data_IF_025206841730
#
_entry.id   IF_025206841730
#
_cell.length_a   1.000
_cell.length_b   1.000
_cell.length_c   1.000
_cell.angle_alpha   90.00
_cell.angle_beta   90.00
_cell.angle_gamma   90.00
#
_symmetry.space_group_name_H-M   'P 1'
#
loop_
_entity.id
_entity.type
_entity.pdbx_description
1 polymer ?
#
# COMPACT_ATOMS: atom_id res chain seq x y z
N UNK A 1 -10.12 1.69 9.78
CA UNK A 1 -11.68 1.30 9.95
C UNK A 1 -12.33 1.29 8.77
N UNK A 2 -13.63 0.89 8.35
CA UNK A 2 -14.44 1.28 7.37
C UNK A 2 -15.69 1.48 7.55
N UNK A 3 -15.39 2.55 8.48
CA UNK A 3 -16.32 3.18 9.43
C UNK A 3 -15.85 4.90 9.71
N UNK A 4 -16.68 5.46 10.78
CA UNK A 4 -16.30 6.68 11.21
C UNK A 4 -15.67 6.46 12.67
N UNK A 5 -15.05 7.33 12.88
CA UNK A 5 -14.38 7.51 14.54
C UNK A 5 -14.98 8.61 15.09
N UNK A 6 -14.86 8.65 16.65
CA UNK A 6 -15.74 10.13 17.37
C UNK A 6 -14.59 10.26 18.11
N UNK A 7 -14.11 11.77 18.74
CA UNK A 7 -13.59 12.22 20.12
C UNK A 7 -12.59 12.39 19.21
N UNK A 8 -12.19 13.03 17.98
CA UNK A 8 -10.97 13.32 17.36
C UNK A 8 -10.46 14.48 17.80
N UNK A 9 -10.63 15.61 18.90
CA UNK A 9 -10.01 16.39 19.54
C UNK A 9 -9.06 15.78 20.56
N UNK A 10 -9.67 14.36 21.41
CA UNK A 10 -8.56 13.27 21.89
C UNK A 10 -7.34 12.83 20.65
N UNK A 11 -8.10 11.89 20.28
CA UNK A 11 -7.57 11.07 19.27
C UNK A 11 -6.72 12.12 18.50
N UNK A 12 -6.52 13.10 18.36
CA UNK A 12 -5.29 13.75 17.47
C UNK A 12 -4.10 13.81 18.11
N UNK A 13 -4.33 13.66 19.64
CA UNK A 13 -3.48 13.99 20.76
C UNK A 13 -2.50 12.41 21.10
N UNK A 14 -2.85 11.36 20.53
CA UNK A 14 -2.90 10.14 20.64
C UNK A 14 -1.71 9.98 18.79
N UNK A 15 -0.54 9.79 19.46
CA UNK A 15 0.53 9.46 18.02
C UNK A 15 -0.37 8.14 17.35
N UNK A 16 -0.96 8.42 16.80
CA UNK A 16 -1.84 6.90 16.46
C UNK A 16 -2.19 6.69 15.01
N UNK A 17 -1.54 5.94 13.94
CA UNK A 17 -1.45 5.77 12.55
C UNK A 17 -3.24 5.53 12.25
N UNK A 18 -3.82 6.46 11.59
CA UNK A 18 -5.52 6.19 11.68
C UNK A 18 -6.18 6.20 10.31
N UNK A 19 -6.60 5.10 9.68
CA UNK A 19 -7.20 5.18 8.49
C UNK A 19 -8.52 5.12 8.63
N UNK A 20 -9.97 6.04 8.60
CA UNK A 20 -11.16 6.00 8.42
C UNK A 20 -12.25 6.86 7.48
N UNK A 21 -13.14 6.01 7.23
CA UNK A 21 -14.01 7.00 6.40
C UNK A 21 -14.07 8.06 6.96
N UNK A 22 -14.29 8.82 7.95
CA UNK A 22 -14.42 9.78 8.17
C UNK A 22 -14.56 10.04 9.85
N UNK A 23 -15.28 11.13 10.28
CA UNK A 23 -15.55 11.28 11.78
C UNK A 23 -16.98 11.77 11.92
N UNK A 24 -17.48 11.08 13.13
CA UNK A 24 -18.80 11.62 13.38
C UNK A 24 -19.24 11.56 15.29
N UNK A 25 -20.34 12.28 15.35
CA UNK A 25 -19.88 12.70 17.04
C UNK A 25 -21.04 11.67 17.35
N UNK A 26 -21.76 10.75 16.62
CA UNK A 26 -22.56 9.41 16.86
C UNK A 26 -22.07 8.68 17.65
N UNK A 27 -22.58 8.10 18.45
CA UNK A 27 -22.04 6.73 19.44
C UNK A 27 -23.42 6.03 19.41
N UNK A 28 -22.36 4.95 17.94
CA UNK A 28 -22.99 3.53 17.49
C UNK A 28 -23.53 2.60 18.24
N UNK A 29 -23.30 2.52 18.99
CA UNK A 29 -23.37 0.99 20.07
C UNK A 29 -24.63 1.71 20.99
N UNK A 30 -25.66 2.83 20.93
CA UNK A 30 -26.79 3.40 21.46
C UNK A 30 -28.00 3.28 20.06
N UNK A 31 -26.87 2.93 19.03
CA UNK A 31 -28.39 3.16 17.98
C UNK A 31 -28.15 1.34 17.27
N UNK A 32 -27.28 1.52 16.90
CA UNK A 32 -27.10 0.21 15.45
C UNK A 32 -26.33 -1.00 15.25
N UNK A 33 -24.94 -0.69 15.95
CA UNK A 33 -23.63 -1.00 15.56
C UNK A 33 -23.22 -1.98 16.39
N UNK A 34 -22.67 -2.98 16.92
CA UNK A 34 -22.48 -3.94 17.85
C UNK A 34 -21.61 -4.85 17.61
N UNK A 35 -20.35 -5.33 18.15
CA UNK A 35 -19.65 -6.13 18.12
C UNK A 35 -20.06 -7.64 18.26
N UNK A 36 -19.85 -8.14 16.63
CA UNK A 36 -20.14 -9.57 16.50
C UNK A 36 -18.91 -10.53 17.05
N UNK A 37 -17.66 -10.32 16.54
CA UNK A 37 -16.99 -11.13 16.27
C UNK A 37 -15.34 -10.53 16.32
N UNK A 38 -14.61 -11.44 17.07
CA UNK A 38 -13.34 -10.95 16.48
C UNK A 38 -12.45 -11.93 16.59
N UNK A 39 -11.38 -12.41 15.36
CA UNK A 39 -10.39 -12.77 14.67
C UNK A 39 -11.39 -13.93 13.49
N UNK A 40 -11.93 -12.78 12.92
CA UNK A 40 -12.67 -13.54 11.63
C UNK A 40 -12.92 -13.32 10.69
N UNK A 41 -12.77 -13.66 9.15
CA UNK A 41 -12.62 -13.03 8.13
C UNK A 41 -13.69 -12.18 7.85
N UNK A 42 -13.47 -11.16 6.95
CA UNK A 42 -14.10 -9.55 6.96
C UNK A 42 -14.25 -9.23 5.99
N UNK A 43 -15.07 -8.31 5.19
CA UNK A 43 -15.31 -7.34 4.64
C UNK A 43 -14.57 -6.21 4.84
N UNK A 44 -13.90 -5.53 4.52
CA UNK A 44 -13.45 -4.26 4.93
C UNK A 44 -12.48 -3.45 3.91
N UNK A 45 -13.14 -2.14 3.37
CA UNK A 45 -12.83 -1.74 2.63
C UNK A 45 -13.29 -2.48 0.80
N UNK A 46 -14.23 -3.14 0.90
CA UNK A 46 -14.40 -3.85 -0.65
C UNK A 46 -13.54 -5.02 -1.01
N UNK A 47 -12.75 -5.39 -0.12
CA UNK A 47 -11.92 -6.26 -0.18
C UNK A 47 -12.11 -7.42 0.78
N UNK A 48 -11.45 -8.87 0.86
CA UNK A 48 -11.57 -9.56 1.91
C UNK A 48 -10.21 -9.57 2.89
N UNK A 49 -10.67 -9.78 4.38
CA UNK A 49 -9.16 -9.30 5.18
C UNK A 49 -9.54 -10.82 6.18
N UNK A 50 -8.44 -11.53 6.38
CA UNK A 50 -8.69 -12.90 7.15
C UNK A 50 -7.54 -12.60 8.16
N UNK A 51 -7.90 -12.48 9.54
CA UNK A 51 -7.13 -12.76 10.66
C UNK A 51 -5.65 -13.40 9.88
N UNK A 52 -4.16 -12.80 10.42
CA UNK A 52 -2.82 -13.06 10.02
C UNK A 52 -2.57 -11.97 8.70
N UNK A 53 -3.43 -11.81 7.98
CA UNK A 53 -2.81 -10.87 6.54
C UNK A 53 -2.36 -9.64 7.53
N UNK A 54 -1.44 -8.89 6.36
CA UNK A 54 -0.47 -7.81 6.56
C UNK A 54 -1.06 -6.80 5.89
N UNK A 55 -0.98 -5.61 6.87
CA UNK A 55 -2.07 -4.49 6.34
C UNK A 55 -0.69 -3.37 6.14
N UNK A 56 -1.02 -3.03 4.94
CA UNK A 56 0.01 -1.81 4.83
C UNK A 56 -1.29 -0.65 4.28
N UNK A 57 -0.17 0.68 5.04
CA UNK A 57 -0.69 1.79 5.03
C UNK A 57 0.06 3.03 4.89
N UNK A 58 -0.49 3.91 4.00
CA UNK A 58 0.15 5.85 4.26
C UNK A 58 -0.38 6.33 3.52
N UNK A 59 -0.11 7.52 3.09
CA UNK A 59 -1.27 8.59 2.68
C UNK A 59 -2.02 8.38 1.43
N UNK A 60 -1.71 7.51 0.77
CA UNK A 60 -2.09 7.04 -1.05
C UNK A 60 -3.28 5.99 -0.17
N UNK A 61 -3.53 5.11 0.73
CA UNK A 61 -4.38 4.52 1.35
C UNK A 61 -3.92 3.24 2.29
N UNK A 62 -4.49 2.29 2.13
CA UNK A 62 -4.64 1.11 2.94
C UNK A 62 -4.52 -0.16 1.78
N UNK A 63 -3.54 -1.30 1.88
CA UNK A 63 -3.59 -2.63 1.15
C UNK A 63 -3.45 -3.66 2.26
N UNK A 64 -4.31 -4.46 1.71
CA UNK A 64 -4.68 -5.81 2.04
C UNK A 64 -3.69 -7.00 1.84
N UNK A 65 -2.36 -7.26 1.93
CA UNK A 65 -1.28 -8.39 1.39
C UNK A 65 -1.71 -9.76 2.43
N UNK A 66 -2.11 -10.73 1.36
CA UNK A 66 -2.55 -11.89 2.33
C UNK A 66 -1.01 -12.68 2.40
N UNK A 67 -0.97 -13.18 3.70
CA UNK A 67 0.26 -13.37 4.49
C UNK A 67 1.45 -14.73 3.46
N UNK A 68 0.56 -15.67 2.78
CA UNK A 68 0.90 -16.47 1.77
C UNK A 68 1.44 -16.24 0.90
N UNK A 69 0.50 -14.72 0.11
CA UNK A 69 1.52 -14.54 -0.91
C UNK A 69 2.94 -13.10 -0.49
N UNK A 70 3.06 -13.40 0.86
CA UNK A 70 3.82 -11.93 1.70
C UNK A 70 5.71 -12.10 0.11
N UNK A 71 5.86 -13.58 0.30
CA UNK A 71 7.15 -13.22 0.14
C UNK A 71 7.36 -13.29 -1.93
N UNK A 72 5.98 -13.72 -2.43
CA UNK A 72 6.09 -13.46 -3.60
C UNK A 72 6.26 -12.15 -4.09
N UNK A 73 4.88 -11.23 -3.25
CA UNK A 73 4.92 -9.59 -3.42
C UNK A 73 5.87 -9.25 -2.69
N UNK A 74 7.27 -9.42 -2.17
CA UNK A 74 8.38 -9.10 -1.86
C UNK A 74 9.82 -8.73 -3.17
N UNK A 75 9.48 -10.20 -3.85
CA UNK A 75 10.12 -10.35 -4.72
C UNK A 75 9.55 -9.82 -6.18
N UNK A 76 8.79 -9.89 -6.34
CA UNK A 76 7.91 -8.87 -7.59
C UNK A 76 8.00 -7.12 -6.95
N UNK A 77 7.46 -6.64 -5.82
CA UNK A 77 8.09 -5.32 -5.44
C UNK A 77 9.37 -4.85 -5.67
N UNK A 78 10.44 -5.63 -5.27
CA UNK A 78 11.70 -5.21 -5.57
C UNK A 78 11.83 -5.13 -6.92
N UNK A 79 11.91 -6.13 -7.82
CA UNK A 79 11.65 -6.05 -9.78
C UNK A 79 11.23 -4.92 -9.78
N UNK A 80 10.10 -4.44 -9.30
CA UNK A 80 9.25 -3.12 -9.89
C UNK A 80 10.47 -1.75 -9.48
N UNK A 81 10.20 -1.95 -8.19
CA UNK A 81 11.11 -0.50 -7.59
C UNK A 81 11.97 -0.47 -8.60
N UNK A 82 13.10 -1.45 -8.40
CA UNK A 82 14.55 -0.95 -9.24
C UNK A 82 13.96 -0.88 -11.12
N UNK A 83 13.13 -1.40 -11.57
CA UNK A 83 13.18 -0.92 -12.67
C UNK A 83 11.85 0.68 -12.52
N UNK A 84 11.46 1.43 -11.79
CA UNK A 84 10.96 2.34 -11.42
C UNK A 84 12.17 3.77 -11.31
N UNK A 85 12.85 3.12 -10.06
CA UNK A 85 14.25 3.54 -10.39
C UNK A 85 15.24 4.07 -11.31
N UNK A 86 15.29 3.38 -11.99
CA UNK A 86 15.98 3.17 -13.61
C UNK A 86 15.09 4.16 -14.53
N UNK A 87 13.74 3.65 -14.61
CA UNK A 87 13.12 4.75 -15.61
C UNK A 87 13.37 6.20 -15.07
N UNK A 88 12.95 6.63 -13.74
CA UNK A 88 12.90 7.57 -13.18
C UNK A 88 14.06 8.39 -13.33
N UNK A 89 15.48 7.65 -13.05
CA UNK A 89 16.64 8.20 -13.76
C UNK A 89 16.77 8.90 -15.29
N UNK A 90 16.70 7.86 -16.21
CA UNK A 90 16.68 8.40 -17.22
C UNK A 90 15.82 9.17 -17.75
N UNK A 91 14.48 9.56 -17.11
CA UNK A 91 13.71 10.36 -17.32
C UNK A 91 14.48 12.18 -17.14
N UNK A 92 14.81 11.82 -15.60
CA UNK A 92 15.48 12.94 -15.31
C UNK A 92 16.42 13.44 -16.32
N UNK A 93 17.35 12.62 -16.88
CA UNK A 93 18.49 12.86 -18.27
C UNK A 93 17.88 13.11 -19.41
N UNK A 94 16.48 13.86 -19.31
CA UNK A 94 15.84 14.18 -20.99
C UNK A 94 15.18 12.77 -21.90
N UNK A 95 15.24 11.54 -21.36
CA UNK A 95 15.16 10.05 -22.23
C UNK A 95 13.60 10.56 -22.17
N UNK A 96 13.04 9.86 -23.26
CA UNK A 96 11.65 9.88 -23.76
C UNK A 96 11.01 9.13 -22.79
N UNK A 97 9.53 9.67 -22.67
CA UNK A 97 8.66 9.21 -21.64
C UNK A 97 8.24 7.47 -22.35
N UNK A 98 8.14 7.21 -23.74
CA UNK A 98 7.78 6.06 -24.16
C UNK A 98 8.35 5.03 -24.39
N UNK A 99 9.74 5.79 -23.99
CA UNK A 99 10.98 4.43 -23.96
C UNK A 99 11.36 4.16 -22.39
N UNK A 100 10.96 4.92 -21.42
CA UNK A 100 11.16 4.20 -20.06
C UNK A 100 9.71 4.20 -19.17
N UNK A 101 8.85 4.31 -19.62
CA UNK A 101 7.74 4.52 -19.16
C UNK A 101 6.64 3.90 -19.56
N UNK A 102 6.09 3.09 -19.61
CA UNK A 102 6.35 1.56 -19.20
C UNK A 102 8.01 1.26 -20.02
N UNK A 103 8.60 0.51 -19.16
CA UNK A 103 9.79 -0.05 -20.08
C UNK A 103 10.00 -0.71 -21.29
N UNK A 104 10.02 0.15 -22.16
CA UNK A 104 10.22 0.08 -23.59
C UNK A 104 11.29 -1.22 -23.77
N UNK A 105 10.91 -2.37 -24.28
CA UNK A 105 11.86 -3.83 -24.83
C UNK A 105 13.32 -3.27 -25.26
N UNK A 106 13.04 -1.98 -26.40
CA UNK A 106 14.62 -1.77 -26.47
C UNK A 106 15.53 -0.96 -25.76
N UNK A 107 15.05 -0.53 -24.45
CA UNK A 107 16.25 0.24 -23.22
C UNK A 107 16.39 -1.18 -22.21
N UNK A 108 15.80 -2.61 -22.33
CA UNK A 108 16.17 -3.60 -21.69
C UNK A 108 17.74 -3.90 -21.57
N UNK A 109 18.35 -3.71 -22.25
CA UNK A 109 19.93 -4.00 -22.05
C UNK A 109 20.26 -2.93 -21.66
N UNK A 110 20.06 -1.73 -21.24
CA UNK A 110 20.49 -0.47 -20.53
C UNK A 110 19.88 -1.07 -19.39
N UNK A 111 18.48 -1.81 -19.08
CA UNK A 111 18.07 -1.94 -17.88
C UNK A 111 18.68 -2.49 -17.02
N UNK A 112 19.54 -3.55 -17.89
CA UNK A 112 20.20 -4.62 -17.23
C UNK A 112 21.60 -4.39 -17.09
N UNK A 113 22.05 -3.79 -17.57
CA UNK A 113 23.69 -3.12 -17.33
C UNK A 113 22.89 -2.08 -16.27
N UNK A 114 21.62 -1.80 -16.01
CA UNK A 114 22.18 -0.81 -14.93
C UNK A 114 21.99 -1.57 -13.67
N UNK A 115 20.73 -2.36 -13.57
CA UNK A 115 21.09 -3.46 -12.30
C UNK A 115 21.70 -4.40 -12.01
N UNK A 116 22.96 -4.69 -12.94
CA UNK A 116 24.24 -5.05 -12.50
C UNK A 116 25.00 -4.11 -11.54
N UNK A 117 25.29 -2.96 -12.07
CA UNK A 117 26.31 -1.53 -12.08
C UNK A 117 25.37 -1.78 -10.46
N UNK A 118 24.42 -1.84 -10.14
CA UNK A 118 23.30 -1.45 -8.56
C UNK A 118 22.86 -2.34 -7.71
N UNK A 119 24.22 -3.67 -7.51
CA UNK A 119 23.73 -4.73 -6.92
C UNK A 119 22.82 -4.12 -5.47
N UNK A 120 21.31 -4.19 -5.34
CA UNK A 120 21.40 -3.95 -3.77
C UNK A 120 21.24 -4.99 -2.98
N UNK A 121 21.93 -4.52 -1.50
CA UNK A 121 22.16 -5.35 -0.16
C UNK A 121 21.11 -6.41 -0.01
#
# INVERSE_FOLDING_TARGET
IDGCMRDRPNVEKLDLALWLRGWTPNYHVQTSIYPNAVNVPIACGGVTVIPGDIIVADDDGVVVLPVAMAAKVIEESQKHHDWEEFSREKLMQGGSLQRYYPLHPSANDEYEAWRKANPKS
#
